data_IF_356954382308
#
_entry.id   IF_356954382308
#
_cell.length_a   1.000
_cell.length_b   1.000
_cell.length_c   1.000
_cell.angle_alpha   90.00
_cell.angle_beta   90.00
_cell.angle_gamma   90.00
#
_symmetry.space_group_name_H-M   'P 1'
#
loop_
_entity.id
_entity.type
_entity.pdbx_description
1 polymer ?
#
# COMPACT_ATOMS: atom_id res chain seq x y z
N UNK A 1 14.04 -24.72 -8.27
CA UNK A 1 14.58 -23.56 -8.74
C UNK A 1 14.80 -22.83 -7.41
N UNK A 2 16.11 -22.41 -7.33
CA UNK A 2 16.37 -22.05 -6.26
C UNK A 2 15.70 -20.32 -5.79
N UNK A 3 14.57 -20.37 -5.08
CA UNK A 3 14.13 -18.99 -4.80
C UNK A 3 14.58 -18.08 -4.00
N UNK A 4 15.78 -17.20 -4.72
CA UNK A 4 16.39 -16.20 -3.94
C UNK A 4 15.39 -14.99 -3.81
N UNK A 5 15.72 -14.16 -2.81
CA UNK A 5 14.33 -13.13 -2.59
C UNK A 5 14.36 -11.91 -4.12
N UNK A 6 15.58 -11.63 -4.88
CA UNK A 6 15.79 -11.05 -5.82
C UNK A 6 14.62 -10.98 -6.70
N UNK A 7 14.32 -12.32 -7.16
CA UNK A 7 13.18 -12.78 -8.04
C UNK A 7 11.72 -12.24 -7.49
N UNK A 8 11.55 -12.12 -6.23
CA UNK A 8 10.36 -11.49 -5.65
C UNK A 8 10.15 -10.02 -5.91
N UNK A 9 10.74 -9.32 -5.45
CA UNK A 9 11.37 -8.03 -5.69
C UNK A 9 11.38 -7.26 -6.78
N UNK A 10 11.79 -7.94 -8.04
CA UNK A 10 12.03 -7.11 -9.18
C UNK A 10 10.74 -6.43 -9.60
N UNK A 11 9.74 -6.53 -9.51
CA UNK A 11 8.79 -5.76 -9.93
C UNK A 11 8.46 -4.88 -8.99
N UNK A 12 8.72 -4.79 -8.12
CA UNK A 12 8.72 -3.31 -7.01
C UNK A 12 9.73 -2.89 -6.89
N UNK A 13 10.80 -2.67 -7.75
CA UNK A 13 11.86 -1.93 -7.64
C UNK A 13 11.74 -1.15 -9.28
N UNK A 14 10.32 -0.91 -9.53
CA UNK A 14 9.79 -0.11 -10.97
C UNK A 14 9.21 0.98 -9.93
N UNK A 15 8.61 0.74 -9.16
CA UNK A 15 8.75 2.02 -8.12
C UNK A 15 9.55 2.80 -8.11
N UNK A 16 10.71 2.80 -8.34
CA UNK A 16 12.38 3.82 -8.02
C UNK A 16 12.13 4.84 -9.51
N UNK A 17 11.52 4.42 -10.26
CA UNK A 17 12.05 5.02 -11.53
C UNK A 17 10.79 6.61 -11.31
N UNK A 18 9.41 6.33 -10.02
CA UNK A 18 8.66 7.69 -10.47
C UNK A 18 9.59 8.90 -9.97
N UNK A 19 11.23 9.26 -9.75
CA UNK A 19 11.58 10.04 -9.48
C UNK A 19 12.36 10.60 -11.02
N UNK A 20 12.07 9.72 -12.10
CA UNK A 20 12.26 10.27 -13.34
C UNK A 20 11.79 11.01 -14.07
N UNK A 21 10.45 11.09 -13.40
CA UNK A 21 9.21 11.73 -13.88
C UNK A 21 9.25 13.13 -14.29
N UNK A 22 9.00 13.98 -14.88
CA UNK A 22 8.76 15.27 -15.35
C UNK A 22 8.01 15.77 -14.77
N UNK A 23 7.47 15.87 -13.62
CA UNK A 23 6.88 16.47 -12.51
C UNK A 23 7.12 16.91 -11.31
N UNK A 24 6.25 18.30 -11.35
CA UNK A 24 6.61 19.14 -9.71
C UNK A 24 6.64 18.17 -9.09
N UNK A 25 5.74 17.95 -8.39
CA UNK A 25 5.23 16.79 -7.26
C UNK A 25 4.53 15.65 -7.04
N UNK A 26 4.80 14.79 -6.43
CA UNK A 26 4.04 13.65 -6.76
C UNK A 26 3.74 12.91 -5.35
N UNK A 27 2.18 12.71 -5.23
CA UNK A 27 1.71 11.56 -4.33
C UNK A 27 1.90 10.61 -4.69
N UNK A 28 2.93 9.75 -4.28
CA UNK A 28 2.85 8.34 -4.96
C UNK A 28 1.91 7.45 -3.83
N UNK A 29 1.31 6.69 -4.81
CA UNK A 29 0.59 5.08 -4.02
C UNK A 29 0.48 4.00 -4.39
N UNK A 30 1.17 2.90 -3.87
CA UNK A 30 1.33 1.51 -4.06
C UNK A 30 -0.57 1.47 -4.02
N UNK A 31 -0.16 0.38 -5.64
CA UNK A 31 -1.57 0.13 -6.09
C UNK A 31 -2.82 -1.14 -5.32
N UNK A 32 -2.09 -1.48 -3.94
CA UNK A 32 -2.92 -1.65 -3.29
C UNK A 32 -3.47 -1.23 -2.02
N UNK A 33 -3.19 0.37 -2.27
CA UNK A 33 -3.81 1.47 -1.31
C UNK A 33 -5.45 2.07 -2.02
N UNK A 34 -6.01 2.73 -1.30
CA UNK A 34 -6.95 3.32 -1.54
C UNK A 34 -7.31 4.95 -0.58
N UNK A 35 -7.82 5.52 -1.38
CA UNK A 35 -8.18 7.21 -0.69
C UNK A 35 -9.85 7.48 0.09
N UNK A 36 -9.80 7.52 1.16
CA UNK A 36 -10.89 7.23 1.88
C UNK A 36 -11.17 8.87 1.84
N UNK A 37 -10.34 9.90 2.09
CA UNK A 37 -10.48 11.28 2.56
C UNK A 37 -9.92 11.92 1.27
N UNK A 38 -9.85 12.62 0.29
CA UNK A 38 -9.49 13.14 -1.03
C UNK A 38 -9.62 14.78 -0.28
N UNK A 39 -10.53 15.46 0.68
CA UNK A 39 -9.68 16.54 1.12
C UNK A 39 -8.77 16.67 1.76
N UNK A 40 -8.36 16.09 3.28
CA UNK A 40 -7.20 15.43 3.80
C UNK A 40 -6.01 15.17 3.03
N UNK A 41 -6.09 14.20 1.90
CA UNK A 41 -5.43 14.53 0.97
C UNK A 41 -4.40 15.52 -0.23
N UNK A 42 -5.61 16.52 -0.46
CA UNK A 42 -5.53 17.70 -1.17
C UNK A 42 -4.87 18.44 -0.21
N UNK A 43 -5.52 18.51 1.21
CA UNK A 43 -4.65 19.85 2.04
C UNK A 43 -3.30 19.61 2.77
N UNK A 44 -3.13 18.25 2.39
CA UNK A 44 -1.19 17.85 2.82
C UNK A 44 -0.64 17.63 1.66
N UNK A 45 -1.11 17.67 0.57
CA UNK A 45 -0.65 18.68 -0.62
C UNK A 45 0.27 19.55 -0.45
N UNK A 46 -0.79 20.52 -0.08
CA UNK A 46 -0.81 22.31 -0.22
C UNK A 46 0.50 22.45 0.83
N UNK A 47 -0.12 21.97 2.17
CA UNK A 47 0.66 22.13 3.26
C UNK A 47 2.06 21.62 3.58
N UNK A 48 2.10 20.11 3.14
CA UNK A 48 3.43 19.74 3.47
C UNK A 48 4.57 20.34 2.41
N UNK A 49 5.49 20.94 2.99
CA UNK A 49 6.76 21.43 2.53
C UNK A 49 7.62 20.50 2.68
N UNK A 50 8.39 19.85 1.10
CA UNK A 50 9.47 18.74 1.38
C UNK A 50 10.83 19.74 1.01
N UNK A 51 11.38 19.58 1.79
CA UNK A 51 12.86 20.08 1.21
C UNK A 51 13.48 19.47 0.03
N UNK A 52 14.19 20.40 -0.89
CA UNK A 52 15.14 19.49 -1.61
C UNK A 52 15.29 17.99 -1.46
N UNK A 53 15.56 17.19 -2.13
CA UNK A 53 16.51 15.94 -1.61
C UNK A 53 15.51 14.92 -0.75
N UNK A 54 14.43 15.55 -0.18
CA UNK A 54 14.18 14.95 1.01
C UNK A 54 12.60 13.77 0.41
N UNK A 55 11.85 13.28 0.99
CA UNK A 55 10.64 12.21 0.87
C UNK A 55 9.82 12.64 2.06
N UNK A 56 8.21 12.41 1.59
CA UNK A 56 7.72 12.77 2.77
C UNK A 56 7.21 10.81 3.18
N UNK A 57 7.36 10.69 3.99
CA UNK A 57 6.83 8.95 4.30
C UNK A 57 6.19 9.19 6.01
N UNK A 58 4.99 7.62 5.82
CA UNK A 58 4.23 7.52 7.18
C UNK A 58 5.12 6.43 7.90
N UNK A 59 5.36 6.45 9.09
CA UNK A 59 6.00 5.25 10.19
C UNK A 59 5.35 4.04 9.57
N UNK A 60 6.19 2.61 9.57
CA UNK A 60 5.90 1.21 9.26
C UNK A 60 5.03 1.15 10.56
N UNK A 61 4.23 0.24 10.40
CA UNK A 61 3.64 -0.76 11.52
C UNK A 61 4.46 -1.40 12.24
N UNK A 62 4.67 -2.11 11.82
CA UNK A 62 5.54 -3.36 11.77
C UNK A 62 7.69 -3.63 12.36
N UNK A 63 7.68 -2.66 11.61
CA UNK A 63 9.11 -2.28 12.13
C UNK A 63 9.47 -0.71 12.92
N UNK A 64 9.41 -0.41 14.13
CA UNK A 64 10.57 0.55 14.87
C UNK A 64 11.43 1.02 13.93
N UNK A 65 11.14 2.50 13.46
CA UNK A 65 12.77 3.43 13.07
C UNK A 65 12.69 3.02 11.47
N UNK A 66 11.81 2.28 10.57
CA UNK A 66 11.26 2.23 9.52
C UNK A 66 10.22 2.77 9.32
N UNK A 67 9.93 3.48 7.62
CA UNK A 67 9.04 4.28 6.98
C UNK A 67 8.46 3.01 5.73
N UNK A 68 7.00 3.11 5.64
CA UNK A 68 6.26 2.69 4.52
C UNK A 68 6.39 3.06 3.38
N UNK A 69 6.96 2.81 2.13
CA UNK A 69 7.02 3.60 0.69
C UNK A 69 5.63 2.68 0.20
N UNK A 70 4.73 2.58 0.46
CA UNK A 70 3.64 2.74 0.17
C UNK A 70 2.92 3.16 -0.35
N UNK A 71 3.32 4.71 0.30
CA UNK A 71 2.56 6.16 0.54
C UNK A 71 4.01 6.93 0.29
N UNK A 72 4.23 8.06 -0.28
CA UNK A 72 5.29 8.73 -0.29
C UNK A 72 4.95 10.34 -1.58
N UNK A 73 4.93 11.47 -0.70
CA UNK A 73 5.04 12.26 -1.25
C UNK A 73 7.02 12.85 -1.46
N UNK A 74 7.08 13.47 -2.57
CA UNK A 74 8.08 13.72 -3.04
C UNK A 74 8.10 14.82 -4.12
N UNK A 75 9.14 15.38 -4.28
CA UNK A 75 9.63 15.93 -5.70
C UNK A 75 10.72 15.17 -6.87
N UNK A 76 10.31 14.12 -7.57
CA UNK A 76 11.30 13.95 -8.87
C UNK A 76 12.44 14.14 -8.78
N UNK A 77 13.55 13.87 -8.95
CA UNK A 77 15.09 14.63 -8.99
C UNK A 77 16.01 13.24 -9.70
N UNK A 78 16.58 13.57 -10.84
CA UNK A 78 17.36 12.80 -11.58
C UNK A 78 18.92 12.37 -10.71
N UNK A 79 19.27 12.96 -9.77
CA UNK A 79 19.99 12.71 -9.30
C UNK A 79 19.95 12.16 -7.58
N UNK A 80 18.73 11.74 -7.39
CA UNK A 80 17.74 10.81 -6.78
C UNK A 80 17.45 9.86 -7.01
N UNK A 81 17.53 9.85 -8.42
CA UNK A 81 16.90 8.62 -8.97
C UNK A 81 18.37 7.55 -9.38
N UNK A 82 19.54 8.30 -9.51
CA UNK A 82 20.57 7.66 -9.86
C UNK A 82 20.90 7.60 -8.46
N UNK A 83 21.09 7.58 -7.16
CA UNK A 83 21.25 7.50 -6.05
C UNK A 83 20.17 6.15 -5.84
N UNK A 84 19.26 5.88 -5.47
CA UNK A 84 18.59 4.91 -6.02
C UNK A 84 18.64 3.89 -6.24
N UNK A 85 19.22 3.56 -7.83
CA UNK A 85 19.61 2.79 -8.82
C UNK A 85 21.38 2.11 -7.93
N UNK A 86 22.15 3.13 -8.06
CA UNK A 86 23.19 2.84 -6.99
C UNK A 86 22.59 2.02 -5.74
N UNK A 87 22.04 2.50 -4.73
CA UNK A 87 21.54 1.29 -3.84
C UNK A 87 20.99 0.20 -3.81
N UNK A 88 19.93 0.00 -5.00
CA UNK A 88 19.52 -1.14 -5.37
C UNK A 88 20.31 -1.93 -6.61
N UNK A 89 21.54 -1.48 -7.06
CA UNK A 89 22.84 -2.46 -7.28
C UNK A 89 23.89 -3.30 -6.34
N UNK A 90 23.48 -1.96 -5.34
CA UNK A 90 24.86 -2.70 -3.95
C UNK A 90 24.24 -3.76 -3.19
N UNK A 91 22.65 -3.30 -3.74
CA UNK A 91 21.83 -4.64 -2.80
C UNK A 91 21.01 -6.08 -3.66
N UNK A 92 21.36 -5.87 -4.81
CA UNK A 92 21.34 -6.87 -5.84
C UNK A 92 22.24 -7.75 -5.67
N UNK A 93 23.60 -7.78 -5.10
CA UNK A 93 24.44 -9.37 -4.85
C UNK A 93 23.84 -9.32 -3.72
N UNK A 94 23.00 -8.86 -2.46
CA UNK A 94 22.84 -9.45 -1.68
C UNK A 94 21.12 -10.06 -1.32
N UNK A 95 20.45 -9.78 -2.48
CA UNK A 95 19.40 -10.31 -2.53
C UNK A 95 18.39 -10.47 -1.68
N UNK A 96 18.50 -9.27 -0.68
CA UNK A 96 17.58 -9.19 0.53
C UNK A 96 17.04 -8.26 0.62
N UNK A 97 16.94 -7.25 0.14
CA UNK A 97 16.11 -5.86 -0.25
C UNK A 97 15.00 -5.67 -0.66
N UNK A 98 13.83 -5.09 -0.10
CA UNK A 98 12.68 -4.10 -1.15
C UNK A 98 13.16 -3.02 -1.09
N UNK A 99 12.13 -2.44 -2.18
CA UNK A 99 12.12 -1.04 -2.30
C UNK A 99 12.20 -0.13 -1.07
N UNK A 100 11.67 -0.32 -0.48
CA UNK A 100 11.25 -0.12 0.95
C UNK A 100 12.37 0.36 1.59
N UNK A 101 13.06 -0.67 1.97
CA UNK A 101 14.74 -0.53 2.08
C UNK A 101 15.31 -0.06 1.55
N UNK A 102 15.54 -0.12 0.56
CA UNK A 102 16.32 1.22 -0.82
C UNK A 102 15.83 2.45 0.12
N UNK A 103 14.77 2.99 -0.61
CA UNK A 103 14.44 4.00 0.11
C UNK A 103 14.72 4.61 1.32
N UNK A 104 14.31 3.66 2.59
CA UNK A 104 15.20 4.18 3.74
C UNK A 104 16.26 4.63 4.11
N UNK A 105 17.23 4.06 3.42
CA UNK A 105 18.38 3.69 3.11
C UNK A 105 18.77 5.01 2.39
N UNK A 106 18.67 5.09 1.73
CA UNK A 106 19.01 6.37 0.84
C UNK A 106 18.71 7.92 1.18
N UNK A 107 17.19 7.73 1.93
CA UNK A 107 16.68 9.23 2.44
C UNK A 107 16.98 9.22 3.75
N UNK A 108 17.79 8.35 4.41
CA UNK A 108 18.04 8.00 6.19
C UNK A 108 18.30 9.87 6.23
N UNK A 109 17.87 9.91 6.91
CA UNK A 109 17.53 11.77 8.35
C UNK A 109 17.13 13.06 6.77
N UNK A 110 16.55 12.46 6.30
CA UNK A 110 16.19 13.15 5.28
C UNK A 110 14.44 12.54 4.49
N UNK A 111 13.92 12.24 6.02
CA UNK A 111 12.51 11.87 5.69
C UNK A 111 11.53 13.15 6.57
N UNK A 112 10.57 13.71 5.77
CA UNK A 112 9.71 14.35 6.07
C UNK A 112 8.60 13.38 6.87
N UNK A 113 8.13 13.35 8.39
CA UNK A 113 6.84 12.58 8.56
C UNK A 113 5.41 12.93 8.10
N UNK A 114 4.97 12.22 7.94
CA UNK A 114 3.71 12.13 7.44
C UNK A 114 2.57 12.28 8.18
N UNK A 115 1.71 12.43 8.49
CA UNK A 115 0.70 11.79 9.93
C UNK A 115 0.25 10.55 9.12
N UNK A 116 0.16 9.45 10.24
CA UNK A 116 -0.31 8.26 10.16
C UNK A 116 -1.57 8.10 8.85
N UNK A 117 -2.60 8.84 9.53
CA UNK A 117 -3.39 8.72 8.68
C UNK A 117 -3.55 8.90 6.94
N UNK A 118 -2.28 8.72 6.46
CA UNK A 118 -2.05 9.09 5.14
C UNK A 118 -1.25 7.58 4.93
N UNK A 119 -1.17 6.81 5.69
CA UNK A 119 -1.27 5.40 5.32
C UNK A 119 -1.41 4.53 6.53
N UNK A 120 -2.92 4.06 6.91
CA UNK A 120 -3.35 3.10 7.73
C UNK A 120 -3.01 1.78 7.08
N UNK A 121 -2.08 1.06 7.74
CA UNK A 121 -2.10 0.03 7.42
C UNK A 121 -1.41 -1.36 8.61
N UNK A 122 -1.89 -2.52 8.36
CA UNK A 122 -1.02 -3.52 9.48
C UNK A 122 -2.20 -3.99 9.98
N UNK A 123 -1.60 -4.85 11.10
CA UNK A 123 -2.74 -5.71 12.25
C UNK A 123 -2.94 -4.81 13.50
N UNK A 124 -3.49 -3.48 13.30
CA UNK A 124 -4.16 -2.86 14.58
C UNK A 124 -3.11 -2.37 15.22
N UNK A 125 -1.66 -1.99 14.90
CA UNK A 125 -0.54 -1.23 15.97
C UNK A 125 -1.19 0.20 15.07
N UNK A 126 -1.57 0.50 13.80
CA UNK A 126 -1.92 1.81 13.71
C UNK A 126 -3.71 2.02 14.02
N UNK A 127 -3.67 2.89 14.56
CA UNK A 127 -5.38 3.28 14.73
C UNK A 127 -6.52 3.12 13.45
N UNK A 128 -7.14 2.67 13.15
CA UNK A 128 -8.09 2.81 12.28
C UNK A 128 -8.87 4.12 11.89
N UNK A 129 -9.07 4.60 12.59
CA UNK A 129 -9.32 6.04 12.49
C UNK A 129 -8.64 7.50 13.82
N UNK A 130 -8.54 8.92 12.60
CA UNK A 130 -8.79 9.39 11.25
C UNK A 130 -7.82 8.41 10.36
N UNK A 131 -8.48 8.14 9.12
CA UNK A 131 -8.15 7.72 7.87
C UNK A 131 -8.01 8.63 6.50
N UNK A 132 -7.11 9.06 6.34
CA UNK A 132 -7.26 9.72 5.06
C UNK A 132 -6.98 8.18 3.66
N UNK A 133 -5.86 7.62 4.45
CA UNK A 133 -5.68 6.40 2.74
C UNK A 133 -5.58 5.15 3.58
N UNK A 134 -6.02 4.47 3.23
CA UNK A 134 -5.48 2.50 3.72
C UNK A 134 -5.07 2.16 2.79
N UNK A 135 -4.24 1.19 3.48
CA UNK A 135 -3.13 0.50 2.39
C UNK A 135 -3.43 -1.09 3.23
N UNK A 136 -3.80 -2.02 1.95
CA UNK A 136 -3.75 -3.16 2.63
C UNK A 136 -2.68 -4.07 1.76
N UNK A 137 -2.34 -3.82 2.79
CA UNK A 137 -0.61 -4.58 2.61
C UNK A 137 -0.82 -6.04 2.89
N UNK A 138 0.26 -6.98 2.65
CA UNK A 138 -0.08 -8.53 3.01
C UNK A 138 0.17 -9.10 1.79
N UNK A 139 0.08 -10.72 1.68
CA UNK A 139 -0.04 -11.30 0.52
C UNK A 139 -1.50 -11.60 -0.43
N UNK A 140 -2.39 -11.33 0.31
CA UNK A 140 -3.86 -11.31 0.22
C UNK A 140 -4.45 -9.87 -0.04
N UNK A 141 -4.25 -9.31 -1.39
CA UNK A 141 -4.95 -8.37 -1.73
C UNK A 141 -6.42 -8.43 -2.00
N UNK A 142 -7.30 -7.07 -1.59
CA UNK A 142 -8.96 -7.24 -1.91
C UNK A 142 -9.19 -7.31 -3.26
N UNK A 143 -8.62 -7.24 -4.20
CA UNK A 143 -8.86 -7.93 -5.69
C UNK A 143 -8.57 -9.20 -5.70
N UNK A 144 -8.01 -9.72 -4.96
CA UNK A 144 -8.07 -11.10 -5.39
C UNK A 144 -9.42 -12.01 -4.78
N UNK A 145 -10.05 -11.96 -4.24
CA UNK A 145 -11.46 -12.10 -4.29
C UNK A 145 -12.44 -12.19 -5.14
N UNK A 146 -12.25 -10.95 -6.01
CA UNK A 146 -13.11 -11.09 -7.44
C UNK A 146 -12.46 -11.91 -8.56
N UNK A 147 -11.34 -12.55 -8.21
CA UNK A 147 -10.73 -13.83 -9.36
C UNK A 147 -11.30 -15.30 -9.05
N UNK A 148 -11.15 -15.58 -7.47
CA UNK A 148 -11.34 -17.01 -7.23
C UNK A 148 -12.47 -17.08 -5.77
N UNK A 149 -13.98 -17.45 -5.94
CA UNK A 149 -14.40 -17.90 -5.19
C UNK A 149 -14.43 -19.11 -3.96
N UNK A 150 -13.34 -20.03 -5.02
CA UNK A 150 -13.60 -21.43 -4.60
C UNK A 150 -12.52 -21.68 -3.33
N UNK A 151 -11.64 -20.91 -3.46
CA UNK A 151 -10.40 -21.39 -1.92
C UNK A 151 -10.95 -20.67 -0.97
N UNK A 152 -11.70 -20.87 0.13
CA UNK A 152 -11.90 -20.49 1.36
C UNK A 152 -10.06 -20.13 1.42
N UNK A 153 -9.92 -18.60 1.32
CA UNK A 153 -8.76 -18.40 1.90
C UNK A 153 -8.41 -17.97 3.52
N UNK A 154 -7.71 -18.69 4.02
CA UNK A 154 -7.57 -18.68 5.23
C UNK A 154 -6.60 -17.65 6.05
N UNK A 155 -6.12 -17.03 5.30
CA UNK A 155 -5.27 -15.90 5.53
C UNK A 155 -6.40 -14.19 4.61
N UNK A 156 -6.66 -14.00 6.08
CA UNK A 156 -7.83 -12.68 5.38
C UNK A 156 -6.40 -12.03 5.60
N UNK A 157 -6.28 -10.78 4.37
CA UNK A 157 -5.47 -9.52 4.48
C UNK A 157 -5.14 -8.96 5.70
N UNK A 158 -3.39 -8.37 5.38
CA UNK A 158 -2.65 -8.20 6.69
C UNK A 158 -3.29 -7.26 7.58
N UNK A 159 -4.72 -6.65 7.40
CA UNK A 159 -5.00 -4.83 7.07
C UNK A 159 -6.53 -5.48 8.49
N UNK A 160 -6.22 -5.07 9.89
CA UNK A 160 -7.12 -5.29 10.35
C UNK A 160 -8.38 -4.07 10.73
N UNK A 161 -8.56 -3.13 9.64
CA UNK A 161 -9.17 -2.39 9.74
C UNK A 161 -10.61 -2.85 9.26
N UNK A 162 -11.35 -3.42 9.62
CA UNK A 162 -12.74 -4.17 8.15
C UNK A 162 -13.42 -3.50 7.93
N UNK A 163 -13.97 -2.65 8.77
CA UNK A 163 -15.16 -1.09 8.10
C UNK A 163 -14.30 -0.39 6.92
N UNK A 164 -13.23 -0.58 7.03
CA UNK A 164 -12.85 -0.01 5.69
C UNK A 164 -12.68 -0.71 3.99
N UNK A 165 -12.61 -2.64 4.31
CA UNK A 165 -13.18 -3.08 3.57
C UNK A 165 -14.31 -3.06 2.97
N UNK A 166 -15.57 -2.94 3.55
CA UNK A 166 -16.60 -2.47 3.27
C UNK A 166 -17.05 -1.13 2.74
N UNK A 167 -16.12 -0.45 2.97
CA UNK A 167 -16.70 1.14 2.03
C UNK A 167 -15.51 0.81 0.73
N UNK A 168 -14.42 0.57 1.04
CA UNK A 168 -13.95 0.38 -0.37
C UNK A 168 -14.42 -0.68 -1.33
N UNK A 169 -15.25 -1.56 -1.23
CA UNK A 169 -16.21 -2.58 -1.83
C UNK A 169 -17.55 -2.07 -2.71
N UNK A 170 -17.96 -1.03 -1.22
CA UNK A 170 -19.05 -0.28 -2.10
C UNK A 170 -18.66 0.90 -2.69
N UNK A 171 -17.35 1.13 -2.61
CA UNK A 171 -17.11 2.25 -3.60
C UNK A 171 -16.61 1.34 -4.88
N UNK A 172 -16.16 0.49 -5.21
CA UNK A 172 -15.87 -0.04 -6.28
C UNK A 172 -17.33 -0.78 -7.06
N UNK A 173 -18.48 -1.28 -6.41
CA UNK A 173 -19.45 -1.10 -6.41
C UNK A 173 -20.26 0.12 -7.21
N UNK A 174 -20.02 0.83 -6.58
CA UNK A 174 -20.65 2.23 -7.18
C UNK A 174 -20.10 2.47 -8.30
N UNK A 175 -19.23 2.82 -8.71
CA UNK A 175 -17.93 2.66 -9.58
C UNK A 175 -17.73 1.58 -10.86
N UNK A 176 -18.83 0.91 -10.63
CA UNK A 176 -18.63 -0.73 -11.44
C UNK A 176 -18.30 -0.53 -13.19
N UNK A 177 -19.72 0.47 -13.90
CA UNK A 177 -19.16 1.14 -15.02
C UNK A 177 -17.75 1.05 -15.40
N UNK A 178 -17.10 2.18 -14.50
CA UNK A 178 -15.30 2.22 -14.80
C UNK A 178 -15.12 1.06 -14.75
N UNK A 179 -15.12 -0.16 -14.49
CA UNK A 179 -14.15 -1.49 -14.19
C UNK A 179 -14.04 -2.24 -15.38
N UNK A 180 -13.34 -3.29 -15.66
CA UNK A 180 -13.36 -3.96 -16.95
C UNK A 180 -14.45 -5.26 -16.43
N UNK A 181 -15.06 -5.25 -17.91
CA UNK A 181 -16.40 -6.09 -18.02
C UNK A 181 -16.39 -7.30 -17.12
N UNK A 182 -15.11 -7.77 -16.99
CA UNK A 182 -14.60 -9.10 -15.73
C UNK A 182 -14.79 -8.96 -14.68
N UNK A 183 -14.71 -7.32 -14.25
CA UNK A 183 -15.05 -6.86 -12.84
C UNK A 183 -16.71 -6.84 -12.48
N UNK A 184 -17.10 -6.60 -13.96
CA UNK A 184 -18.34 -6.06 -13.55
C UNK A 184 -19.17 -7.03 -13.90
N UNK A 185 -19.14 -8.37 -14.47
CA UNK A 185 -19.63 -9.57 -14.29
C UNK A 185 -19.66 -9.95 -12.36
N UNK A 186 -18.24 -10.06 -12.27
CA UNK A 186 -18.28 -10.08 -10.60
C UNK A 186 -18.97 -9.72 -9.63
N UNK A 187 -18.82 -7.95 -10.00
CA UNK A 187 -19.94 -7.13 -8.68
C UNK A 187 -21.25 -7.21 -8.86
N UNK A 188 -21.77 -7.44 -9.71
CA UNK A 188 -23.13 -7.89 -9.94
C UNK A 188 -23.94 -8.72 -9.53
N UNK A 189 -22.91 -10.46 -9.49
CA UNK A 189 -23.36 -11.33 -8.71
C UNK A 189 -23.19 -10.66 -7.22
N UNK A 190 -22.55 -9.89 -6.60
CA UNK A 190 -22.56 -9.61 -5.19
C UNK A 190 -23.73 -8.89 -5.02
N UNK A 191 -24.53 -9.07 -4.08
CA UNK A 191 -26.19 -8.62 -3.82
C UNK A 191 -25.97 -7.38 -2.74
N UNK A 192 -25.17 -7.04 -1.51
CA UNK A 192 -24.78 -6.03 -1.02
C UNK A 192 -23.04 -6.20 -0.68
N UNK A 193 -22.21 -4.90 -0.90
CA UNK A 193 -21.25 -4.82 -0.90
C UNK A 193 -20.81 -5.27 0.59
N UNK A 194 -21.45 -5.07 1.56
CA UNK A 194 -21.23 -5.66 2.96
C UNK A 194 -21.17 -7.49 3.16
N UNK A 195 -21.51 -7.96 2.12
CA UNK A 195 -21.60 -9.45 1.52
C UNK A 195 -20.05 -9.63 1.48
N UNK A 196 -19.44 -8.83 0.66
CA UNK A 196 -17.62 -8.99 0.44
C UNK A 196 -16.91 -9.16 1.78
N UNK A 197 -17.36 -7.88 2.69
CA UNK A 197 -16.76 -7.42 3.44
C UNK A 197 -16.84 -8.65 4.92
N UNK A 198 -18.10 -8.72 4.73
CA UNK A 198 -18.04 -10.41 5.67
C UNK A 198 -16.82 -11.24 5.33
N UNK A 199 -17.07 -11.54 4.20
CA UNK A 199 -16.33 -13.05 3.95
C UNK A 199 -14.65 -12.64 4.63
N UNK A 200 -14.48 -11.71 4.91
CA UNK A 200 -12.67 -11.09 5.08
C UNK A 200 -13.33 -11.34 6.23
N UNK A 201 -14.60 -10.77 7.09
CA UNK A 201 -14.47 -10.93 8.72
C UNK A 201 -14.46 -12.30 9.38
N UNK A 202 -15.69 -13.35 8.15
CA UNK A 202 -15.71 -14.53 8.85
C UNK A 202 -14.33 -15.49 9.10
N UNK A 203 -13.70 -15.47 7.78
CA UNK A 203 -12.22 -16.13 7.37
C UNK A 203 -11.23 -15.74 8.74
N UNK A 204 -11.45 -14.70 9.34
CA UNK A 204 -10.66 -14.32 10.33
C UNK A 204 -10.75 -14.40 11.62
N UNK A 205 -12.11 -14.72 12.24
CA UNK A 205 -12.76 -15.31 13.12
C UNK A 205 -12.16 -16.46 13.40
N UNK A 206 -12.47 -17.00 12.48
CA UNK A 206 -12.42 -18.62 13.02
C UNK A 206 -10.91 -19.09 12.95
N UNK A 207 -9.79 -18.19 12.41
CA UNK A 207 -8.29 -18.38 12.73
C UNK A 207 -7.12 -18.13 13.92
N UNK A 208 -8.66 -17.13 14.77
CA UNK A 208 -8.66 -16.38 16.24
C UNK A 208 -8.94 -17.27 17.20
N UNK A 209 -10.05 -18.05 16.70
CA UNK A 209 -10.77 -18.57 17.78
C UNK A 209 -10.06 -19.58 18.32
N UNK A 210 -8.91 -20.51 17.05
CA UNK A 210 -8.02 -21.77 17.82
C UNK A 210 -6.89 -21.07 18.42
N UNK A 211 -6.51 -19.92 18.42
CA UNK A 211 -5.09 -19.44 18.83
C UNK A 211 -5.59 -18.86 20.02
N UNK A 212 -6.21 -19.16 21.18
CA UNK A 212 -6.14 -18.94 22.57
C UNK A 212 -6.00 -20.30 22.94
#
# INVERSE_FOLDING_TARGET
>A
RPQGGFGYFRDTYMKLNVWRLPIAKIFFLDADTYVLNGKDVREMLSRVLLPPNHVGLVHDCCHRGIFNSGVMLLYPDLEVARRLMVSLDAHREQRISSDQDIINEVFRGRVVELETKFNVHGRGRIPCYPAAVIHFTGSVKPAAFLLDRTKPKKEVGYFACFDHYETYFCALKNGTAQLTEKTQRFLGRVKNCTDVALQFYVSHSKTYAHAR
#
